data_IF_584755596675
#
_entry.id   IF_584755596675
#
_cell.length_a   1.000
_cell.length_b   1.000
_cell.length_c   1.000
_cell.angle_alpha   90.00
_cell.angle_beta   90.00
_cell.angle_gamma   90.00
#
_symmetry.space_group_name_H-M   'P 1'
#
loop_
_entity.id
_entity.type
_entity.pdbx_description
1 polymer ?
#
# COMPACT_ATOMS: atom_id res chain seq x y z
N UNK A 1 39.01 14.20 -39.07
CA UNK A 1 37.53 15.22 -40.38
C UNK A 1 37.44 16.04 -39.37
N UNK A 2 37.34 17.00 -39.35
CA UNK A 2 36.82 18.28 -38.85
C UNK A 2 35.19 17.90 -38.71
N UNK A 3 34.39 17.45 -37.07
CA UNK A 3 33.17 17.50 -36.97
C UNK A 3 32.98 18.72 -37.12
N UNK A 4 33.28 19.80 -36.50
CA UNK A 4 33.05 20.90 -36.20
C UNK A 4 32.22 21.75 -37.11
N UNK A 5 32.48 21.72 -38.95
CA UNK A 5 32.26 22.13 -40.00
C UNK A 5 30.89 21.87 -40.71
N UNK A 6 30.69 20.30 -40.25
CA UNK A 6 29.08 19.81 -40.45
C UNK A 6 28.32 19.92 -40.03
N UNK A 7 27.23 21.30 -40.63
CA UNK A 7 26.01 21.66 -39.88
C UNK A 7 24.99 20.47 -39.63
N UNK A 8 24.93 19.42 -41.06
CA UNK A 8 23.92 18.02 -41.16
C UNK A 8 24.48 17.89 -39.96
N UNK A 9 25.89 17.49 -39.20
CA UNK A 9 25.96 16.43 -37.88
C UNK A 9 25.47 17.99 -36.68
N UNK A 10 25.78 18.95 -36.36
CA UNK A 10 25.14 19.90 -35.77
C UNK A 10 23.82 19.80 -35.50
N UNK A 11 23.19 20.04 -36.66
CA UNK A 11 21.36 19.46 -36.60
C UNK A 11 20.93 18.55 -35.66
N UNK A 12 21.62 17.50 -36.74
CA UNK A 12 21.46 15.99 -35.77
C UNK A 12 21.97 16.24 -34.53
N UNK A 13 22.91 16.38 -33.54
CA UNK A 13 23.27 16.66 -32.12
C UNK A 13 22.49 17.56 -31.63
N UNK A 14 21.80 18.49 -32.09
CA UNK A 14 21.03 19.44 -31.36
C UNK A 14 19.36 18.41 -31.44
N UNK A 15 19.03 18.09 -32.61
CA UNK A 15 17.73 16.85 -32.12
C UNK A 15 17.88 16.18 -31.09
N UNK A 16 18.86 15.54 -31.33
CA UNK A 16 19.12 14.29 -30.12
C UNK A 16 19.09 15.11 -28.72
N UNK A 17 20.24 15.65 -28.80
CA UNK A 17 19.58 16.48 -27.34
C UNK A 17 18.39 17.22 -27.07
N UNK A 18 17.48 17.75 -28.05
CA UNK A 18 16.26 18.29 -27.81
C UNK A 18 14.89 16.91 -27.53
N UNK A 19 15.65 16.13 -28.13
CA UNK A 19 14.65 14.57 -27.72
C UNK A 19 15.08 13.86 -26.19
N UNK A 20 16.32 13.51 -25.77
CA UNK A 20 17.19 13.42 -24.72
C UNK A 20 16.32 14.69 -23.52
N UNK A 21 16.43 15.98 -24.12
CA UNK A 21 15.93 16.88 -22.47
C UNK A 21 14.44 16.59 -22.21
N UNK A 22 13.72 16.27 -23.39
CA UNK A 22 11.92 16.18 -23.02
C UNK A 22 11.99 14.69 -22.34
N UNK A 23 12.32 13.62 -23.09
CA UNK A 23 12.26 12.28 -22.00
C UNK A 23 12.91 12.44 -20.58
N UNK A 24 14.04 12.90 -20.00
CA UNK A 24 14.33 12.94 -19.29
C UNK A 24 13.42 13.78 -17.91
N UNK A 25 13.35 14.66 -18.80
CA UNK A 25 12.29 16.20 -18.15
C UNK A 25 10.28 14.96 -18.16
N UNK A 26 9.70 14.20 -19.00
CA UNK A 26 9.27 13.82 -18.32
C UNK A 26 9.05 12.45 -17.62
N UNK A 27 10.16 11.59 -17.65
CA UNK A 27 10.88 10.83 -16.83
C UNK A 27 10.48 11.87 -14.98
N UNK A 28 10.81 12.30 -14.83
CA UNK A 28 11.48 13.04 -13.70
C UNK A 28 9.98 13.49 -13.03
N UNK A 29 8.92 14.13 -14.04
CA UNK A 29 7.66 14.52 -13.67
C UNK A 29 6.83 13.39 -13.25
N UNK A 30 6.70 12.40 -14.24
CA UNK A 30 6.31 11.09 -13.74
C UNK A 30 6.85 10.24 -12.19
N UNK A 31 8.05 10.51 -12.05
CA UNK A 31 8.76 9.82 -10.94
C UNK A 31 7.88 10.99 -9.34
N UNK A 32 7.80 12.25 -10.15
CA UNK A 32 7.40 12.80 -8.92
C UNK A 32 5.64 12.70 -8.91
N UNK A 33 5.22 12.73 -9.71
CA UNK A 33 3.63 12.34 -9.31
C UNK A 33 3.53 11.08 -8.75
N UNK A 34 4.26 10.14 -9.26
CA UNK A 34 4.30 8.64 -8.47
C UNK A 34 4.86 8.69 -6.75
N UNK A 35 5.70 9.69 -6.83
CA UNK A 35 6.09 9.81 -5.29
C UNK A 35 5.68 10.53 -4.75
N UNK A 36 4.44 11.64 -5.16
CA UNK A 36 3.20 11.94 -4.04
C UNK A 36 1.66 10.92 -3.80
N UNK A 37 1.56 10.12 -4.75
CA UNK A 37 1.08 9.36 -4.60
C UNK A 37 1.66 8.47 -3.63
N UNK A 38 2.90 7.82 -3.82
CA UNK A 38 3.35 7.33 -2.09
C UNK A 38 3.27 7.65 -1.23
N UNK A 39 3.31 9.24 -0.63
CA UNK A 39 3.42 9.93 0.19
C UNK A 39 1.81 9.93 0.94
N UNK A 40 1.13 9.84 0.20
CA UNK A 40 -0.42 10.02 0.60
C UNK A 40 -0.67 8.63 1.16
N UNK A 41 0.23 7.57 0.49
CA UNK A 41 0.03 6.10 0.91
C UNK A 41 0.38 6.16 2.31
N UNK A 42 2.08 6.56 2.72
CA UNK A 42 2.56 6.51 3.50
C UNK A 42 2.16 7.69 4.66
N UNK A 43 1.95 8.88 4.25
CA UNK A 43 2.15 9.71 5.26
C UNK A 43 0.50 10.71 5.52
N UNK A 44 -0.25 10.00 4.45
CA UNK A 44 -1.36 11.01 4.27
C UNK A 44 -1.41 12.22 3.28
N UNK A 45 -2.88 12.95 3.20
CA UNK A 45 -2.83 13.83 1.91
C UNK A 45 -2.26 15.09 2.56
N UNK A 46 -2.04 15.43 4.11
CA UNK A 46 -1.68 16.55 4.76
C UNK A 46 -0.22 16.16 5.19
N UNK A 47 0.17 15.27 5.03
CA UNK A 47 1.10 14.56 6.11
C UNK A 47 1.27 14.70 7.27
N UNK A 48 0.04 14.59 8.06
CA UNK A 48 -0.48 13.95 9.31
C UNK A 48 -0.31 12.83 9.81
N UNK A 49 -0.35 11.94 8.68
CA UNK A 49 0.06 10.69 9.44
C UNK A 49 -1.39 9.90 9.53
N UNK A 50 -2.28 10.51 8.72
CA UNK A 50 -3.42 10.09 8.76
C UNK A 50 -3.25 9.37 7.29
N UNK A 51 -3.16 7.92 6.93
CA UNK A 51 -2.79 6.91 6.03
C UNK A 51 -2.97 5.75 5.90
N UNK A 52 -3.36 4.82 4.78
CA UNK A 52 -3.44 4.17 4.73
C UNK A 52 -2.86 3.10 5.01
N UNK A 53 -1.29 3.08 4.76
CA UNK A 53 -0.24 2.50 5.61
C UNK A 53 -0.20 2.81 7.46
N UNK A 54 -0.65 3.91 8.05
CA UNK A 54 -0.99 3.77 9.57
C UNK A 54 -2.11 2.95 10.26
N UNK A 55 -3.27 3.24 9.28
CA UNK A 55 -4.43 2.31 9.90
C UNK A 55 -3.90 0.67 9.21
N UNK A 56 -3.23 0.22 8.28
CA UNK A 56 -2.73 -1.05 8.29
C UNK A 56 -2.11 -1.75 9.31
N UNK A 57 -0.93 -0.82 10.00
CA UNK A 57 -0.36 -1.00 11.43
C UNK A 57 -0.94 -0.99 12.67
N UNK A 58 -2.08 -0.10 12.73
CA UNK A 58 -3.22 -0.40 13.83
C UNK A 58 -3.89 -1.74 13.25
N UNK A 59 -4.49 -2.14 12.58
CA UNK A 59 -5.17 -3.67 12.00
C UNK A 59 -4.44 -4.40 12.86
N UNK A 60 -2.51 -4.60 12.39
CA UNK A 60 -1.52 -5.29 13.45
C UNK A 60 -1.71 -5.59 14.47
N UNK A 61 -1.63 -4.20 15.21
CA UNK A 61 -1.54 -4.21 16.61
C UNK A 61 -3.15 -4.74 16.93
N UNK A 62 -3.94 -4.35 16.46
CA UNK A 62 -5.34 -4.94 16.83
C UNK A 62 -5.12 -6.46 16.93
N UNK A 63 -4.65 -6.93 15.74
CA UNK A 63 -4.23 -8.56 16.03
C UNK A 63 -3.68 -8.85 16.87
N UNK A 64 -2.46 -7.99 17.29
CA UNK A 64 -1.90 -8.58 18.39
C UNK A 64 -2.23 -8.80 20.03
N UNK A 65 -3.38 -8.11 19.95
CA UNK A 65 -3.77 -7.68 21.23
C UNK A 65 -5.04 -8.70 21.09
N UNK A 66 -5.58 -9.49 20.54
CA UNK A 66 -6.47 -10.05 19.98
C UNK A 66 -5.78 -11.86 20.54
N UNK A 67 -4.81 -11.89 19.76
CA UNK A 67 -3.80 -12.87 19.79
C UNK A 67 -3.44 -13.27 21.41
N UNK A 68 -2.96 -11.91 21.78
CA UNK A 68 -3.08 -11.89 23.56
C UNK A 68 -4.11 -12.68 24.27
N UNK A 69 -5.18 -12.04 23.92
CA UNK A 69 -6.35 -12.06 24.77
C UNK A 69 -6.47 -13.58 24.20
N UNK A 70 -6.41 -14.65 23.24
CA UNK A 70 -6.57 -16.16 22.82
C UNK A 70 -5.54 -16.50 23.46
N UNK A 71 -4.43 -15.92 23.95
CA UNK A 71 -3.21 -16.77 24.58
C UNK A 71 -3.89 -17.03 25.87
N UNK A 72 -4.26 -15.94 26.52
CA UNK A 72 -4.26 -15.92 27.93
C UNK A 72 -5.82 -17.06 28.06
N UNK A 73 -6.43 -17.60 27.29
CA UNK A 73 -7.68 -18.07 27.25
C UNK A 73 -7.50 -20.01 26.74
N UNK A 74 -6.04 -19.85 26.60
CA UNK A 74 -5.26 -21.15 26.12
C UNK A 74 -6.22 -21.25 24.40
N UNK A 75 -6.19 -20.43 23.72
CA UNK A 75 -7.19 -20.68 22.38
C UNK A 75 -6.45 -19.97 21.42
N UNK A 76 -5.10 -19.90 21.62
CA UNK A 76 -3.82 -19.49 20.77
C UNK A 76 -3.83 -20.59 19.30
N UNK A 77 -4.32 -21.67 19.80
CA UNK A 77 -4.37 -22.42 18.42
C UNK A 77 -5.69 -22.87 17.74
N UNK A 78 -6.14 -21.94 17.83
CA UNK A 78 -7.56 -22.16 17.17
C UNK A 78 -7.39 -21.60 15.86
N UNK A 79 -8.02 -22.22 14.53
CA UNK A 79 -8.03 -21.90 13.35
C UNK A 79 -8.06 -20.86 13.07
N UNK A 80 -9.24 -20.29 13.71
CA UNK A 80 -8.62 -18.17 13.84
C UNK A 80 -7.86 -17.61 14.07
N UNK A 81 -7.22 -18.19 15.53
CA UNK A 81 -6.14 -17.26 16.22
C UNK A 81 -4.71 -18.19 15.08
N UNK A 82 -4.82 -19.20 14.41
CA UNK A 82 -3.50 -19.25 13.18
C UNK A 82 -3.76 -18.20 12.28
N UNK A 83 -5.06 -18.28 11.77
CA UNK A 83 -4.90 -17.46 10.42
C UNK A 83 -4.76 -15.72 11.07
N UNK A 84 -5.12 -15.54 12.20
CA UNK A 84 -5.12 -14.10 12.28
C UNK A 84 -3.17 -14.18 12.31
N UNK A 85 -3.00 -15.34 13.30
CA UNK A 85 -1.21 -14.82 13.33
C UNK A 85 -0.29 -14.90 12.19
N UNK A 86 -0.83 -15.82 11.21
CA UNK A 86 -0.52 -15.38 9.79
C UNK A 86 -0.45 -14.51 9.02
N UNK A 87 -1.68 -13.75 8.68
CA UNK A 87 -1.88 -12.42 8.37
C UNK A 87 -1.11 -11.42 8.90
N UNK A 88 -1.22 -11.28 10.38
CA UNK A 88 -0.16 -10.44 10.99
C UNK A 88 1.14 -10.47 10.29
N UNK A 89 1.48 -11.68 10.55
CA UNK A 89 2.67 -11.94 9.92
C UNK A 89 3.07 -11.32 8.54
N UNK A 90 2.28 -11.42 8.20
CA UNK A 90 2.49 -11.02 6.37
C UNK A 90 2.66 -9.72 6.24
N UNK A 91 1.68 -9.09 6.80
CA UNK A 91 1.18 -7.37 6.80
C UNK A 91 2.66 -6.89 7.55
N UNK A 92 3.19 -7.37 8.34
CA UNK A 92 5.08 -7.09 8.89
C UNK A 92 5.68 -7.21 7.76
N UNK A 93 5.84 -8.58 7.48
CA UNK A 93 7.34 -8.57 6.43
C UNK A 93 6.98 -8.21 4.86
N UNK A 94 5.28 -7.53 4.37
CA UNK A 94 5.36 -6.89 3.20
C UNK A 94 6.10 -5.98 3.29
N UNK A 95 6.49 -5.59 1.71
CA UNK A 95 7.43 -4.76 0.81
C UNK A 95 6.57 -3.85 0.44
N UNK A 96 5.98 -4.44 -0.56
CA UNK A 96 4.64 -3.72 -1.52
C UNK A 96 3.43 -3.58 -0.88
N UNK A 97 3.41 -2.69 -1.80
CA UNK A 97 1.49 -2.28 -1.51
C UNK A 97 0.67 -3.68 -1.99
N UNK A 98 0.21 -4.31 -2.79
CA UNK A 98 0.22 -5.30 -2.98
C UNK A 98 0.17 -6.37 -2.18
N UNK A 99 1.45 -6.61 -1.45
CA UNK A 99 1.36 -7.93 -0.37
C UNK A 99 0.85 -7.49 0.56
N UNK A 100 0.73 -5.48 1.31
CA UNK A 100 -0.20 -5.09 2.04
C UNK A 100 -1.68 -5.68 2.09
N UNK A 101 -1.90 -5.46 0.45
CA UNK A 101 -2.99 -5.51 0.07
C UNK A 101 -3.63 -7.18 0.37
N UNK A 102 -3.36 -7.77 0.21
CA UNK A 102 -3.24 -9.40 0.04
C UNK A 102 -3.39 -9.97 1.82
N UNK A 103 -2.51 -9.09 2.62
CA UNK A 103 -2.52 -9.14 3.66
C UNK A 103 -3.39 -8.61 4.55
N UNK A 104 -3.68 -7.27 4.09
CA UNK A 104 -5.19 -6.93 4.87
C UNK A 104 -6.47 -7.49 4.57
N UNK A 105 -6.71 -8.08 3.23
CA UNK A 105 -7.84 -8.71 3.11
C UNK A 105 -7.78 -10.16 4.15
N UNK A 106 -6.81 -11.24 4.38
CA UNK A 106 -6.41 -12.13 4.92
C UNK A 106 -6.67 -11.56 6.75
N UNK A 107 -6.34 -10.46 7.05
CA UNK A 107 -6.86 -9.92 8.23
C UNK A 107 -8.22 -9.91 8.28
N UNK A 108 -8.86 -9.61 7.70
CA UNK A 108 -10.30 -9.27 7.42
C UNK A 108 -11.10 -11.00 7.41
N UNK A 109 -10.88 -11.59 6.80
CA UNK A 109 -11.28 -12.89 7.05
C UNK A 109 -10.56 -13.60 8.49
N UNK A 110 -9.47 -13.36 8.84
CA UNK A 110 -9.15 -14.13 9.88
C UNK A 110 -9.56 -13.32 11.36
N UNK A 111 -10.21 -11.86 11.46
CA UNK A 111 -10.93 -11.66 12.57
C UNK A 111 -12.16 -12.18 12.31
N UNK A 112 -13.05 -12.68 11.16
CA UNK A 112 -14.59 -13.17 11.57
C UNK A 112 -14.01 -14.68 11.94
N UNK A 113 -13.57 -15.54 11.64
CA UNK A 113 -12.94 -16.53 12.51
C UNK A 113 -12.99 -16.55 13.80
N UNK A 114 -11.87 -15.69 14.16
CA UNK A 114 -11.74 -15.08 15.68
C UNK A 114 -13.19 -14.51 15.96
N UNK A 115 -13.73 -13.82 16.01
CA UNK A 115 -15.46 -13.66 16.02
C UNK A 115 -15.99 -14.73 16.15
N UNK A 116 -15.80 -15.43 15.22
CA UNK A 116 -17.19 -16.73 15.39
C UNK A 116 -17.01 -17.68 16.49
N UNK A 117 -15.39 -17.79 17.09
CA UNK A 117 -14.67 -18.53 17.75
C UNK A 117 -14.61 -18.11 18.92
N UNK A 118 -14.87 -16.71 19.27
CA UNK A 118 -14.38 -15.91 20.77
C UNK A 118 -15.68 -16.56 21.81
N UNK A 119 -17.14 -16.67 21.59
CA UNK A 119 -17.73 -17.57 22.55
C UNK A 119 -17.40 -18.32 22.99
N UNK A 120 -16.14 -19.10 22.29
CA UNK A 120 -15.74 -20.35 23.16
C UNK A 120 -14.68 -20.18 24.32
N UNK A 121 -14.35 -18.60 24.40
CA UNK A 121 -12.83 -18.33 25.29
C UNK A 121 -13.56 -18.27 26.72
N UNK A 122 -14.56 -17.93 26.99
CA UNK A 122 -15.02 -18.22 28.71
C UNK A 122 -14.43 -16.92 28.83
N UNK A 123 -14.64 -15.77 28.30
CA UNK A 123 -13.69 -14.57 28.62
C UNK A 123 -14.65 -13.83 30.08
N UNK A 124 -13.83 -13.23 31.17
CA UNK A 124 -14.44 -12.56 31.86
C UNK A 124 -15.39 -11.00 31.54
N UNK A 125 -15.82 -10.48 31.50
CA UNK A 125 -16.41 -9.49 31.21
C UNK A 125 -15.37 -7.95 30.93
N UNK A 126 -14.52 -7.93 31.66
CA UNK A 126 -13.28 -6.81 31.63
C UNK A 126 -12.83 -6.92 29.74
N UNK A 127 -12.37 -8.43 29.98
CA UNK A 127 -11.40 -8.83 28.91
C UNK A 127 -12.68 -9.33 27.54
N UNK A 128 -13.94 -9.27 27.66
CA UNK A 128 -15.16 -9.50 26.30
C UNK A 128 -14.76 -7.95 25.93
N UNK A 129 -15.22 -6.78 26.79
CA UNK A 129 -15.12 -5.32 26.13
C UNK A 129 -13.65 -5.42 25.36
N UNK A 130 -12.75 -5.74 26.36
CA UNK A 130 -11.70 -5.32 25.41
C UNK A 130 -11.58 -5.93 23.90
N UNK A 131 -12.26 -7.27 24.15
CA UNK A 131 -12.19 -7.80 22.77
C UNK A 131 -13.29 -7.40 21.79
N UNK A 132 -13.90 -6.89 22.45
CA UNK A 132 -14.88 -6.11 21.08
C UNK A 132 -14.71 -4.73 21.01
N UNK A 133 -13.64 -3.79 22.14
CA UNK A 133 -12.88 -2.92 21.42
C UNK A 133 -11.86 -3.10 19.88
N UNK A 134 -11.14 -4.19 20.23
CA UNK A 134 -10.23 -4.72 19.01
C UNK A 134 -10.82 -5.27 17.97
N UNK A 135 -11.77 -5.68 17.62
CA UNK A 135 -12.71 -5.82 16.73
C UNK A 135 -12.90 -4.93 16.15
N UNK A 136 -13.84 -3.99 17.03
CA UNK A 136 -14.72 -2.77 16.46
C UNK A 136 -13.67 -1.55 15.73
N UNK A 137 -12.31 -1.24 16.52
CA UNK A 137 -11.24 -0.58 15.74
C UNK A 137 -10.51 -1.49 14.60
N UNK A 138 -10.37 -2.87 14.48
CA UNK A 138 -9.54 -2.90 13.36
C UNK A 138 -11.71 -3.49 12.47
N UNK A 139 -11.86 -3.26 12.59
CA UNK A 139 -13.27 -3.35 11.20
C UNK A 139 -13.26 -1.56 10.95
N UNK A 140 -12.88 -0.94 11.82
CA UNK A 140 -13.44 1.02 11.43
C UNK A 140 -12.31 1.44 10.66
N UNK A 141 -10.75 0.29 11.30
CA UNK A 141 -9.90 0.69 10.36
C UNK A 141 -9.98 -0.11 8.62
N UNK A 142 -10.32 -0.95 8.52
CA UNK A 142 -10.69 -1.26 7.25
C UNK A 142 -11.58 -0.98 6.69
N UNK A 143 -12.47 0.08 7.17
CA UNK A 143 -13.69 1.00 6.53
C UNK A 143 -13.12 1.98 5.91
N UNK A 144 -11.97 2.64 6.78
CA UNK A 144 -11.24 3.80 6.53
C UNK A 144 -9.90 3.12 5.29
N UNK A 145 -9.92 2.58 5.47
CA UNK A 145 -8.83 1.84 3.89
C UNK A 145 -9.57 1.60 2.65
N UNK A 146 -10.57 1.21 2.88
CA UNK A 146 -11.77 1.18 1.92
C UNK A 146 -12.32 2.26 0.92
N UNK A 147 -11.86 3.64 1.84
CA UNK A 147 -12.11 4.79 1.32
C UNK A 147 -10.88 5.79 1.33
N UNK A 148 -9.69 5.04 1.28
CA UNK A 148 -8.77 5.85 1.04
C UNK A 148 -8.23 7.10 0.10
N UNK A 149 -7.52 7.77 0.03
CA UNK A 149 -7.50 8.94 -0.97
C UNK A 149 -6.16 8.35 -1.59
N UNK A 150 -5.39 7.26 -1.49
CA UNK A 150 -4.26 6.68 -2.33
C UNK A 150 -4.70 6.72 -3.84
N UNK A 151 -6.05 5.25 -3.16
CA UNK A 151 -6.35 4.28 -4.22
C UNK A 151 -6.66 5.32 -5.70
N UNK A 152 -7.94 5.99 -5.48
CA UNK A 152 -7.46 7.22 -6.93
C UNK A 152 -6.64 7.81 -7.66
N UNK A 153 -5.53 8.06 -6.83
CA UNK A 153 -4.56 8.76 -7.23
C UNK A 153 -3.58 7.93 -7.89
N UNK A 154 -3.52 6.51 -7.56
CA UNK A 154 -2.83 5.57 -7.96
C UNK A 154 -3.41 5.29 -9.29
N UNK A 155 -4.67 5.41 -9.75
CA UNK A 155 -5.86 4.48 -10.26
C UNK A 155 -5.55 5.66 -11.77
N UNK A 156 -5.80 7.35 -11.17
CA UNK A 156 -5.00 8.34 -12.49
C UNK A 156 -4.22 8.39 -12.71
N UNK A 157 -2.93 8.33 -11.85
CA UNK A 157 -1.17 8.13 -12.11
C UNK A 157 -1.23 6.75 -13.48
N UNK A 158 -1.88 5.76 -12.99
CA UNK A 158 -2.07 4.65 -13.84
C UNK A 158 -2.22 4.77 -15.35
N UNK A 159 -3.82 5.40 -15.40
CA UNK A 159 -4.20 5.74 -16.51
C UNK A 159 -3.09 6.69 -17.41
N UNK A 160 -2.55 8.08 -16.30
CA UNK A 160 -1.59 8.82 -17.62
C UNK A 160 -0.49 8.13 -17.55
N UNK A 161 -0.22 7.70 -17.08
CA UNK A 161 1.07 6.73 -17.38
C UNK A 161 0.88 6.06 -18.44
N UNK A 162 -0.22 5.23 -18.83
CA UNK A 162 -0.35 4.00 -20.31
C UNK A 162 -0.36 5.20 -21.11
N UNK A 163 -0.39 6.68 -21.36
CA UNK A 163 -0.86 7.48 -22.51
C UNK A 163 -0.11 7.85 -23.55
N UNK A 164 -0.34 8.17 -24.49
CA UNK A 164 1.03 8.63 -25.63
C UNK A 164 1.61 10.40 -25.19
N UNK A 165 2.84 10.27 -24.84
CA UNK A 165 3.81 10.11 -24.79
C UNK A 165 4.37 9.37 -23.84
N UNK A 166 3.85 9.26 -22.70
CA UNK A 166 4.40 8.98 -21.37
C UNK A 166 4.88 7.69 -21.41
N UNK A 167 3.49 6.46 -21.88
CA UNK A 167 3.64 5.68 -22.05
C UNK A 167 4.59 4.75 -22.46
N UNK A 168 5.99 5.16 -23.71
CA UNK A 168 6.72 5.04 -24.39
C UNK A 168 8.04 5.23 -23.16
N UNK A 169 7.98 6.81 -22.29
CA UNK A 169 8.87 7.09 -21.79
C UNK A 169 8.97 6.40 -20.86
N UNK A 170 7.74 5.71 -19.46
CA UNK A 170 8.06 5.01 -18.95
C UNK A 170 8.62 3.45 -19.12
N UNK A 171 8.26 3.05 -20.12
CA UNK A 171 8.58 2.26 -20.63
C UNK A 171 10.60 2.00 -20.94
N UNK A 172 10.90 2.86 -21.64
CA UNK A 172 12.13 3.30 -21.43
C UNK A 172 13.03 3.74 -20.27
N UNK A 173 12.46 4.04 -19.14
CA UNK A 173 13.23 5.00 -18.03
C UNK A 173 12.82 4.35 -16.78
N UNK A 174 11.93 2.57 -17.24
CA UNK A 174 11.76 1.81 -15.90
C UNK A 174 10.45 2.40 -14.55
N UNK A 175 9.70 3.11 -15.50
CA UNK A 175 8.86 4.25 -14.63
C UNK A 175 7.07 2.86 -14.66
N UNK A 176 7.34 1.89 -13.11
CA UNK A 176 5.97 1.51 -12.83
C UNK A 176 4.69 1.86 -12.55
N UNK A 177 3.60 0.90 -12.51
CA UNK A 177 2.61 1.47 -12.17
C UNK A 177 2.01 1.01 -10.88
N UNK A 178 1.21 1.89 -10.15
CA UNK A 178 1.30 1.77 -8.84
C UNK A 178 0.31 0.98 -8.47
N UNK A 179 1.13 -0.01 -7.58
CA UNK A 179 -0.33 -0.55 -7.03
C UNK A 179 -1.43 -0.05 -6.29
N UNK A 180 -2.66 -1.05 -5.51
CA UNK A 180 -3.55 -0.21 -5.07
C UNK A 180 -3.58 -1.33 -3.42
N UNK A 181 -4.71 -0.50 -2.96
CA UNK A 181 -4.33 -1.54 -1.41
C UNK A 181 -6.00 -2.16 -1.03
N UNK A 182 -6.99 -1.75 -2.17
CA UNK A 182 -8.54 -2.31 -2.51
C UNK A 182 -8.03 -2.44 -3.48
#
# INVERSE_FOLDING_TARGET
MKLWENRKLAWAVLALAVVLTILFSCAAGLRRERSRALDVFYEGTQGDGLSAYNDLQKRAECAYNLLTLATKYDKNDTEGARALTAARRALLDAQEIGEMAEANAALTEALALVRSESGSYGMNEQDSRLFERQVTEMVSRGETISHNDYDPQAARFNERLSGFPRGVVSALMGIEPLERIK
#
